data_IF_492778138737
#
_entry.id   IF_492778138737
#
_cell.length_a   1.000
_cell.length_b   1.000
_cell.length_c   1.000
_cell.angle_alpha   90.00
_cell.angle_beta   90.00
_cell.angle_gamma   90.00
#
_symmetry.space_group_name_H-M   'P 1'
#
loop_
_entity.id
_entity.type
_entity.pdbx_description
1 polymer ?
#
# COMPACT_ATOMS: atom_id res chain seq x y z
N UNK A 1 -2.45 16.16 0.47
CA UNK A 1 -2.89 15.17 -0.15
C UNK A 1 -1.92 14.57 -1.17
N UNK A 2 -0.93 13.65 -0.88
CA UNK A 2 0.20 13.16 -1.57
C UNK A 2 0.31 11.80 -2.06
N UNK A 3 0.62 11.67 -3.17
CA UNK A 3 0.56 10.32 -3.67
C UNK A 3 2.10 9.64 -3.65
N UNK A 4 2.09 8.25 -3.18
CA UNK A 4 3.34 7.26 -2.95
C UNK A 4 3.10 6.19 -3.58
N UNK A 5 4.26 5.74 -4.13
CA UNK A 5 3.99 4.17 -4.84
C UNK A 5 4.96 3.33 -4.15
N UNK A 6 4.35 2.22 -3.52
CA UNK A 6 5.47 1.23 -3.09
C UNK A 6 5.73 0.49 -3.18
N UNK A 7 7.17 -0.03 -3.40
CA UNK A 7 7.06 -1.58 -4.50
C UNK A 7 7.24 -2.47 -3.10
N UNK A 8 6.72 -3.63 -3.77
CA UNK A 8 6.66 -4.86 -2.58
C UNK A 8 7.35 -6.25 -3.72
N UNK A 9 7.80 -6.56 -2.86
CA UNK A 9 8.29 -7.74 -2.95
C UNK A 9 7.78 -9.12 -2.88
N UNK A 10 7.47 -10.37 -3.20
CA UNK A 10 6.40 -11.44 -2.86
C UNK A 10 5.12 -11.10 -3.25
N UNK A 11 5.07 -10.87 -4.24
CA UNK A 11 3.09 -10.44 -4.77
C UNK A 11 3.60 -11.45 -5.80
N UNK A 12 3.46 -12.79 -5.13
CA UNK A 12 3.19 -13.82 -6.11
C UNK A 12 1.82 -14.77 -6.37
N UNK A 13 0.55 -13.60 -5.51
CA UNK A 13 -0.85 -14.67 -6.30
C UNK A 13 -2.09 -13.46 -6.22
N UNK A 14 -2.64 -13.62 -7.00
CA UNK A 14 -3.85 -12.70 -7.25
C UNK A 14 -4.50 -12.27 -5.63
N UNK A 15 -5.06 -13.40 -5.03
CA UNK A 15 -5.46 -13.30 -3.82
C UNK A 15 -5.15 -12.49 -2.48
N UNK A 16 -3.60 -12.16 -2.82
CA UNK A 16 -3.07 -11.40 -2.21
C UNK A 16 -3.55 -9.64 -2.11
N UNK A 17 -3.51 -9.23 -3.39
CA UNK A 17 -3.71 -8.12 -4.00
C UNK A 17 -4.99 -7.53 -2.80
N UNK A 18 -6.05 -8.19 -3.04
CA UNK A 18 -7.24 -8.18 -2.31
C UNK A 18 -7.14 -7.85 -1.04
N UNK A 19 -6.40 -8.49 -0.16
CA UNK A 19 -5.92 -8.47 1.20
C UNK A 19 -5.68 -6.94 1.36
N UNK A 20 -5.00 -5.97 0.34
CA UNK A 20 -4.02 -5.20 0.58
C UNK A 20 -5.00 -3.71 0.56
N UNK A 21 -5.57 -4.32 -0.87
CA UNK A 21 -6.43 -2.55 -1.27
C UNK A 21 -7.79 -2.64 0.23
N UNK A 22 -8.17 -4.07 0.85
CA UNK A 22 -9.17 -3.70 1.58
C UNK A 22 -8.47 -2.99 2.98
N UNK A 23 -7.06 -3.65 3.37
CA UNK A 23 -6.49 -2.47 4.43
C UNK A 23 -6.32 -1.19 3.97
N UNK A 24 -5.66 -0.97 2.64
CA UNK A 24 -5.69 0.54 2.26
C UNK A 24 -6.95 1.28 2.40
N UNK A 25 -8.03 0.52 1.93
CA UNK A 25 -9.32 1.18 2.02
C UNK A 25 -9.70 1.80 3.35
N UNK A 26 -9.52 0.71 4.30
CA UNK A 26 -9.95 0.71 5.36
C UNK A 26 -8.82 1.90 6.77
N UNK A 27 -8.17 1.76 5.55
CA UNK A 27 -7.11 3.08 6.29
C UNK A 27 -7.22 4.57 6.71
N UNK A 28 -7.60 4.95 7.56
CA UNK A 28 -8.41 6.42 7.69
C UNK A 28 -7.21 7.61 7.34
N UNK A 29 -7.45 8.35 6.76
CA UNK A 29 -6.19 9.20 5.69
C UNK A 29 -5.99 8.63 4.12
N UNK A 30 -6.24 7.66 4.08
CA UNK A 30 -6.14 7.16 2.41
C UNK A 30 -7.52 7.19 1.92
N UNK A 31 -7.43 8.04 0.57
CA UNK A 31 -8.31 8.67 -0.14
C UNK A 31 -8.58 7.58 -1.44
N UNK A 32 -7.49 6.94 -2.16
CA UNK A 32 -7.23 6.24 -2.95
C UNK A 32 -6.14 5.61 -3.57
N UNK A 33 -6.45 4.00 -3.56
CA UNK A 33 -5.21 3.25 -3.55
C UNK A 33 -5.46 2.53 -4.50
N UNK A 34 -4.52 2.01 -5.37
CA UNK A 34 -4.68 1.12 -6.87
C UNK A 34 -3.21 0.39 -6.77
N UNK A 35 -3.28 -1.40 -6.46
CA UNK A 35 -2.53 -2.25 -6.75
C UNK A 35 -2.20 -2.66 -7.69
N UNK A 36 -1.00 -2.63 -8.34
CA UNK A 36 -0.53 -3.15 -9.68
C UNK A 36 0.42 -4.42 -9.14
N UNK A 37 -0.36 -5.23 -9.13
CA UNK A 37 0.51 -6.96 -8.85
C UNK A 37 1.23 -7.49 -9.67
N UNK A 38 0.46 -7.17 -10.81
CA UNK A 38 1.74 -7.22 -12.48
C UNK A 38 3.33 -6.89 -12.09
N UNK A 39 3.37 -5.77 -11.55
CA UNK A 39 4.74 -5.12 -11.34
C UNK A 39 5.13 -4.60 -9.90
N UNK A 40 4.10 -5.58 -9.12
CA UNK A 40 4.52 -5.19 -7.85
C UNK A 40 4.67 -4.12 -7.36
N UNK A 41 3.45 -3.20 -7.69
CA UNK A 41 3.74 -1.51 -6.93
C UNK A 41 2.55 -1.33 -6.48
N UNK A 42 2.03 -0.72 -5.79
CA UNK A 42 1.13 0.00 -4.91
C UNK A 42 1.13 1.34 -4.99
N UNK A 43 0.19 1.71 -5.74
CA UNK A 43 0.07 3.36 -5.62
C UNK A 43 -1.25 3.77 -4.46
N UNK A 44 -0.44 4.28 -3.19
CA UNK A 44 -1.38 5.40 -2.77
C UNK A 44 -1.37 6.74 -2.53
N UNK A 45 -2.69 7.55 -2.33
CA UNK A 45 -3.55 8.87 -2.58
C UNK A 45 -3.98 8.96 -1.07
N UNK A 46 -2.79 9.82 -0.21
CA UNK A 46 -3.18 9.95 0.99
C UNK A 46 -2.84 11.36 2.13
N UNK A 47 -3.67 11.44 3.63
CA UNK A 47 -3.46 13.17 3.64
C UNK A 47 -2.76 12.47 4.98
N UNK A 48 -1.67 13.16 4.50
CA UNK A 48 -0.11 13.46 5.18
C UNK A 48 -0.59 14.20 7.08
N UNK A 49 -1.38 14.68 7.34
CA UNK A 49 -2.14 15.29 8.36
C UNK A 49 -2.61 14.06 8.83
N UNK A 50 -2.94 13.13 8.45
CA UNK A 50 -3.77 12.23 8.97
C UNK A 50 -3.28 10.70 9.07
N UNK A 51 -2.23 10.18 8.26
CA UNK A 51 -1.67 9.12 8.24
C UNK A 51 -0.16 9.22 7.58
N UNK A 52 0.79 9.28 7.83
CA UNK A 52 2.60 8.72 7.76
C UNK A 52 2.55 7.80 6.13
N UNK A 53 3.75 8.15 5.75
CA UNK A 53 4.07 7.07 4.85
C UNK A 53 4.74 5.71 5.60
N UNK A 54 5.17 6.14 6.87
CA UNK A 54 5.71 5.09 7.48
C UNK A 54 4.45 4.10 8.24
N UNK A 55 4.13 4.21 8.63
CA UNK A 55 2.44 3.97 8.45
C UNK A 55 1.94 2.78 7.64
N UNK A 56 1.82 3.56 6.52
CA UNK A 56 1.33 2.88 5.34
C UNK A 56 2.26 1.56 4.84
N UNK A 57 3.10 1.48 4.95
CA UNK A 57 4.46 0.81 5.15
C UNK A 57 4.26 -0.48 6.00
N UNK A 58 3.65 -0.12 7.19
CA UNK A 58 3.87 -0.79 8.34
C UNK A 58 2.69 -1.70 8.00
N UNK A 59 1.52 -1.07 7.88
CA UNK A 59 0.36 -1.49 7.85
C UNK A 59 0.54 -2.46 6.44
N UNK A 60 1.20 -2.12 5.33
CA UNK A 60 1.06 -3.42 4.27
C UNK A 60 2.27 -4.27 5.07
N UNK A 61 3.01 -4.72 5.59
CA UNK A 61 4.32 -5.57 6.19
C UNK A 61 3.56 -6.17 7.14
N UNK A 62 2.69 -5.72 8.04
CA UNK A 62 1.76 -6.37 8.71
C UNK A 62 0.83 -7.50 8.28
N UNK A 63 0.46 -7.40 6.85
CA UNK A 63 -0.07 -8.39 6.02
C UNK A 63 0.96 -9.91 5.33
N UNK A 64 2.40 -9.27 6.11
CA UNK A 64 3.58 -10.28 5.32
C UNK A 64 4.04 -9.59 4.04
N UNK A 65 4.00 -8.53 3.34
CA UNK A 65 4.61 -8.25 2.58
C UNK A 65 5.37 -7.09 2.73
N UNK A 66 6.81 -7.81 1.86
CA UNK A 66 8.18 -6.52 2.40
C UNK A 66 7.71 -5.33 1.09
N UNK A 67 8.10 -4.10 1.76
CA UNK A 67 8.08 -2.97 1.51
C UNK A 67 9.47 -2.70 0.34
N UNK A 68 9.96 -2.45 -0.65
CA UNK A 68 11.55 -2.74 -0.81
C UNK A 68 12.02 -1.20 -1.23
N UNK A 69 10.60 -0.46 -2.06
CA UNK A 69 10.77 0.89 -1.92
C UNK A 69 9.63 1.47 -1.91
N UNK A 70 9.93 3.09 -1.85
CA UNK A 70 9.13 4.25 -1.84
C UNK A 70 9.39 5.22 -2.31
N UNK A 71 8.31 5.79 -3.78
CA UNK A 71 8.62 6.96 -4.66
C UNK A 71 6.93 8.20 -4.45
#
# INVERSE_FOLDING_TARGET
MSKRTYQLEGMTCPTCVIKIEKLLKKTKGIEESEVLYNSGRVKVSFDENTVTSEEITAAIEQLGYRVVSEK
#
